data_IF_746625510683
#
_entry.id   IF_746625510683
#
_cell.length_a   1.000
_cell.length_b   1.000
_cell.length_c   1.000
_cell.angle_alpha   90.00
_cell.angle_beta   90.00
_cell.angle_gamma   90.00
#
_symmetry.space_group_name_H-M   'P 1'
#
loop_
_entity.id
_entity.type
_entity.pdbx_description
1 polymer ?
#
# COMPACT_ATOMS: atom_id res chain seq x y z
N UNK A 1 -15.48 -12.46 -10.94
CA UNK A 1 -14.22 -11.30 -11.04
C UNK A 1 -14.68 -10.42 -9.91
N UNK A 2 -14.48 -10.62 -8.30
CA UNK A 2 -14.68 -9.59 -7.49
C UNK A 2 -13.50 -8.33 -7.45
N UNK A 3 -14.52 -7.09 -7.84
CA UNK A 3 -14.07 -5.95 -7.70
C UNK A 3 -13.35 -5.32 -6.68
N UNK A 4 -12.10 -4.90 -7.13
CA UNK A 4 -11.53 -4.82 -5.35
C UNK A 4 -12.31 -3.68 -4.34
N UNK A 5 -12.79 -4.19 -3.31
CA UNK A 5 -13.75 -2.84 -2.96
C UNK A 5 -13.10 -1.84 -2.63
N UNK A 6 -13.36 -1.15 -3.72
CA UNK A 6 -12.90 0.77 -3.82
C UNK A 6 -12.63 1.10 -2.75
N UNK A 7 -11.17 1.50 -2.26
CA UNK A 7 -11.01 2.38 -1.09
C UNK A 7 -11.88 3.63 -1.42
N UNK A 8 -12.35 3.99 0.16
CA UNK A 8 -13.53 5.29 0.42
C UNK A 8 -13.07 5.67 1.86
N UNK A 9 -13.04 7.15 1.69
CA UNK A 9 -12.17 8.47 2.48
C UNK A 9 -13.65 8.96 2.97
N UNK A 10 -13.31 8.91 4.33
CA UNK A 10 -14.24 9.92 5.51
C UNK A 10 -13.53 10.54 6.11
N UNK A 11 -13.91 11.27 7.31
CA UNK A 11 -13.60 11.42 7.99
C UNK A 11 -13.44 12.88 7.93
N UNK A 12 -12.46 14.43 9.12
CA UNK A 12 -12.69 15.73 9.22
C UNK A 12 -11.88 16.27 8.17
N UNK A 13 -10.94 16.14 7.59
CA UNK A 13 -9.70 16.10 6.62
C UNK A 13 -10.58 16.19 5.28
N UNK A 14 -10.19 17.27 4.72
CA UNK A 14 -10.58 17.68 3.02
C UNK A 14 -9.63 16.93 2.20
N UNK A 15 -10.02 15.18 1.92
CA UNK A 15 -8.83 14.21 1.58
C UNK A 15 -9.54 13.76 0.07
N UNK A 16 -8.34 13.73 -0.65
CA UNK A 16 -9.39 13.19 -2.20
C UNK A 16 -7.80 11.80 -2.29
N UNK A 17 -8.27 10.96 -2.93
CA UNK A 17 -7.84 9.38 -3.04
C UNK A 17 -6.96 9.72 -4.64
N UNK A 18 -5.44 9.58 -4.80
CA UNK A 18 -5.00 9.53 -6.01
C UNK A 18 -4.86 8.44 -6.29
N UNK A 19 -4.53 7.48 -5.67
CA UNK A 19 -4.90 5.99 -5.57
C UNK A 19 -4.64 5.02 -4.62
N UNK A 20 -4.86 3.70 -5.47
CA UNK A 20 -4.32 2.56 -4.21
C UNK A 20 -3.97 1.31 -4.61
N UNK A 21 -3.00 0.60 -4.49
CA UNK A 21 -2.36 0.18 -5.05
C UNK A 21 -1.52 -1.29 -4.06
N UNK A 22 -1.53 -2.44 -4.65
CA UNK A 22 -1.47 -3.17 -3.38
C UNK A 22 0.45 -3.61 -3.61
N UNK A 23 1.28 -3.94 -2.14
CA UNK A 23 2.37 -4.00 -2.43
C UNK A 23 2.63 -5.50 -2.57
N UNK A 24 2.91 -6.03 -3.34
CA UNK A 24 3.61 -7.41 -3.89
C UNK A 24 4.82 -7.59 -3.93
N UNK A 25 5.84 -8.28 -3.53
CA UNK A 25 7.28 -8.65 -3.44
C UNK A 25 7.16 -9.71 -4.62
N UNK A 26 7.83 -9.09 -5.61
CA UNK A 26 7.98 -10.10 -7.28
C UNK A 26 6.93 -10.17 -7.95
N UNK A 27 7.65 -9.80 -9.48
CA UNK A 27 6.60 -10.31 -10.42
C UNK A 27 5.33 -10.92 -10.64
N UNK A 28 4.33 -10.47 -10.62
CA UNK A 28 3.13 -10.51 -11.20
C UNK A 28 3.30 -11.66 -12.84
N UNK A 29 3.12 -12.63 -12.83
CA UNK A 29 3.04 -13.08 -13.98
C UNK A 29 3.98 -13.32 -14.67
N UNK A 30 5.46 -13.24 -14.32
CA UNK A 30 6.61 -13.37 -15.08
C UNK A 30 6.70 -15.71 -14.89
N UNK A 31 6.57 -15.68 -16.43
CA UNK A 31 6.96 -17.49 -16.32
C UNK A 31 8.42 -17.79 -15.68
N UNK A 32 7.87 -18.05 -14.71
CA UNK A 32 9.34 -18.78 -14.35
C UNK A 32 9.72 -19.99 -14.37
N UNK A 33 10.45 -20.57 -15.34
CA UNK A 33 11.17 -21.85 -15.66
C UNK A 33 11.66 -22.72 -14.78
N UNK A 34 11.04 -23.38 -13.98
CA UNK A 34 11.52 -24.30 -13.00
C UNK A 34 11.17 -25.82 -13.86
N UNK A 35 12.82 -26.06 -13.20
CA UNK A 35 12.96 -27.69 -14.26
C UNK A 35 12.14 -28.89 -13.45
N UNK A 36 11.04 -28.99 -13.70
CA UNK A 36 10.44 -30.04 -13.59
C UNK A 36 10.80 -31.58 -13.28
N UNK A 37 11.96 -31.50 -12.93
CA UNK A 37 12.83 -33.05 -12.70
C UNK A 37 13.47 -33.01 -11.50
N UNK A 38 12.97 -33.50 -10.62
CA UNK A 38 13.51 -34.24 -8.98
C UNK A 38 15.28 -34.19 -8.67
N UNK A 39 15.91 -34.28 -10.16
CA UNK A 39 16.88 -34.90 -10.24
C UNK A 39 18.25 -34.32 -10.25
N UNK A 40 18.52 -34.47 -9.26
CA UNK A 40 20.34 -34.33 -8.66
C UNK A 40 21.67 -33.72 -9.58
N UNK A 41 21.75 -33.09 -10.89
CA UNK A 41 22.77 -32.18 -10.87
C UNK A 41 22.62 -31.06 -11.84
N UNK A 42 23.65 -30.00 -11.76
CA UNK A 42 23.35 -28.60 -12.49
C UNK A 42 24.21 -28.68 -13.36
N UNK A 43 24.56 -28.19 -14.78
CA UNK A 43 23.16 -28.02 -15.41
C UNK A 43 22.35 -28.85 -15.87
N UNK A 44 21.37 -29.34 -14.76
CA UNK A 44 20.26 -30.51 -15.75
C UNK A 44 19.21 -29.77 -16.59
N UNK A 45 19.08 -30.12 -17.58
CA UNK A 45 18.13 -29.58 -18.47
C UNK A 45 18.43 -29.59 -19.56
N UNK A 46 18.40 -30.33 -20.90
CA UNK A 46 18.25 -30.37 -22.02
C UNK A 46 16.71 -29.48 -23.00
N UNK A 47 17.02 -29.00 -24.19
CA UNK A 47 15.93 -28.45 -25.03
C UNK A 47 14.47 -29.20 -24.36
N UNK A 48 13.56 -28.64 -23.22
CA UNK A 48 12.26 -28.86 -23.42
C UNK A 48 12.20 -29.44 -22.11
N UNK A 49 13.06 -29.68 -21.34
CA UNK A 49 12.69 -30.04 -19.94
C UNK A 49 12.02 -28.85 -18.66
N UNK A 50 12.61 -27.44 -19.32
CA UNK A 50 11.42 -26.64 -18.65
C UNK A 50 10.22 -26.14 -19.17
N UNK A 51 9.13 -26.49 -18.24
CA UNK A 51 7.97 -25.70 -18.44
C UNK A 51 7.79 -24.59 -17.77
N UNK A 52 6.93 -23.51 -18.89
CA UNK A 52 6.28 -22.42 -18.38
C UNK A 52 5.31 -22.84 -16.93
N UNK A 53 5.83 -22.52 -15.60
CA UNK A 53 4.81 -22.35 -14.93
C UNK A 53 4.39 -21.33 -14.01
N UNK A 54 3.02 -20.82 -14.94
CA UNK A 54 2.28 -19.53 -14.96
C UNK A 54 1.76 -18.88 -13.80
N UNK A 55 1.96 -20.05 -12.81
CA UNK A 55 1.02 -19.72 -11.26
C UNK A 55 2.67 -20.03 -10.61
N UNK A 56 2.64 -18.72 -10.23
CA UNK A 56 3.84 -18.74 -8.85
C UNK A 56 2.88 -19.41 -7.71
N UNK A 57 2.40 -20.51 -7.03
CA UNK A 57 2.17 -20.15 -5.85
C UNK A 57 1.56 -19.63 -4.82
N UNK A 58 2.57 -18.31 -5.33
CA UNK A 58 2.48 -17.24 -4.26
C UNK A 58 1.18 -16.34 -4.12
N UNK A 59 0.09 -17.38 -5.17
CA UNK A 59 -1.83 -16.64 -4.63
C UNK A 59 -2.01 -17.33 -3.21
N UNK A 60 -1.21 -17.94 -2.60
CA UNK A 60 -1.63 -18.36 -0.97
C UNK A 60 -1.36 -17.35 0.12
N UNK A 61 -0.31 -16.21 0.04
CA UNK A 61 -0.26 -14.94 0.72
C UNK A 61 -1.73 -14.30 1.12
N UNK A 62 -1.84 -14.03 2.40
CA UNK A 62 -2.79 -13.65 2.89
C UNK A 62 -2.73 -11.76 1.91
N UNK A 63 -4.23 -11.59 1.88
CA UNK A 63 -3.93 -9.89 1.29
C UNK A 63 -3.24 -9.05 1.38
N UNK A 64 -2.32 -8.97 0.23
CA UNK A 64 -0.94 -8.00 0.81
C UNK A 64 -1.57 -6.62 0.75
N UNK A 65 -0.41 -6.29 1.77
CA UNK A 65 -0.54 -4.94 2.02
C UNK A 65 -0.51 -3.47 0.99
N UNK A 66 -1.79 -3.14 1.27
CA UNK A 66 -2.18 -1.64 0.01
C UNK A 66 -1.29 -0.50 0.34
N UNK A 67 -1.22 0.19 -0.69
CA UNK A 67 -0.33 1.55 -0.14
C UNK A 67 -1.62 2.48 -0.89
N UNK A 68 -2.30 3.37 -0.08
CA UNK A 68 -3.41 4.97 -0.46
C UNK A 68 -2.27 6.25 -0.63
N UNK A 69 -2.35 6.80 -1.52
CA UNK A 69 -1.61 7.97 -1.98
C UNK A 69 -2.91 8.76 -1.36
N UNK A 70 -2.79 9.87 -0.85
CA UNK A 70 -4.26 10.67 -0.60
C UNK A 70 -3.88 11.73 -0.70
N UNK A 71 -4.07 13.42 -1.57
CA UNK A 71 -4.23 14.84 -1.15
C UNK A 71 -4.58 14.98 -0.32
N UNK A 72 -4.20 16.20 0.50
CA UNK A 72 -5.17 16.82 1.97
C UNK A 72 -5.17 18.13 1.37
N UNK A 73 -6.39 18.85 1.60
CA UNK A 73 -6.37 20.38 1.24
C UNK A 73 -6.52 21.20 2.68
N UNK A 74 -5.52 21.51 2.97
CA UNK A 74 -6.07 22.57 4.17
C UNK A 74 -5.68 21.65 5.25
N UNK A 75 -4.93 20.22 5.50
CA UNK A 75 -5.02 19.49 6.60
C UNK A 75 -4.36 20.20 7.97
N UNK A 76 -5.05 20.46 8.81
CA UNK A 76 -5.08 20.97 10.41
C UNK A 76 -4.83 20.17 11.25
N UNK A 77 -3.94 20.29 12.36
CA UNK A 77 -3.75 19.56 13.42
C UNK A 77 -5.18 19.04 13.93
N UNK A 78 -5.49 17.53 14.36
CA UNK A 78 -6.34 17.24 14.97
C UNK A 78 -7.29 16.51 13.97
N UNK A 79 -7.15 16.79 12.74
CA UNK A 79 -8.20 16.29 11.58
C UNK A 79 -8.43 14.61 11.51
N UNK A 80 -8.93 14.64 10.71
CA UNK A 80 -8.96 12.80 10.73
C UNK A 80 -9.10 12.31 9.12
N UNK A 81 -8.51 11.36 8.59
CA UNK A 81 -8.84 10.39 7.70
C UNK A 81 -9.41 9.33 7.75
N UNK A 82 -10.53 8.60 7.43
CA UNK A 82 -11.09 7.62 7.60
C UNK A 82 -11.04 6.80 6.71
N UNK A 83 -10.58 5.28 6.56
CA UNK A 83 -10.73 4.97 6.02
C UNK A 83 -11.75 3.71 5.51
N UNK A 84 -12.15 3.11 4.43
CA UNK A 84 -13.49 2.35 4.41
C UNK A 84 -12.83 1.27 3.19
N UNK A 85 -14.16 0.45 2.43
CA UNK A 85 -13.86 -0.22 1.79
C UNK A 85 -12.78 -1.05 1.00
N UNK A 86 -12.62 -2.17 1.57
CA UNK A 86 -11.75 -3.17 1.31
C UNK A 86 -10.55 -2.69 2.21
N UNK A 87 -10.70 -1.78 3.16
CA UNK A 87 -9.32 -1.75 4.43
C UNK A 87 -10.15 -2.50 5.75
N UNK A 88 -9.43 -2.83 6.74
CA UNK A 88 -9.52 -3.52 8.07
C UNK A 88 -8.51 -3.09 8.42
N UNK A 89 -7.75 -2.35 8.82
CA UNK A 89 -6.68 -1.75 9.23
C UNK A 89 -5.80 -1.02 9.02
N UNK A 90 -5.40 -0.01 9.50
CA UNK A 90 -4.01 0.88 8.93
C UNK A 90 -2.93 0.43 9.38
N UNK A 91 -2.09 0.12 8.53
CA UNK A 91 -0.27 -0.76 9.26
C UNK A 91 0.46 0.45 9.52
N UNK A 92 0.53 1.66 8.86
CA UNK A 92 1.37 2.52 8.89
C UNK A 92 0.85 4.10 7.82
N UNK A 93 1.30 5.00 8.97
CA UNK A 93 0.66 6.35 8.02
C UNK A 93 2.16 7.52 7.93
N UNK A 94 2.37 7.75 6.87
CA UNK A 94 3.11 9.15 6.77
C UNK A 94 2.47 10.21 6.28
N UNK A 95 2.60 11.40 6.76
CA UNK A 95 2.63 12.71 6.69
C UNK A 95 3.26 13.93 5.71
N UNK A 96 3.22 14.68 5.15
CA UNK A 96 4.17 15.40 4.28
C UNK A 96 3.24 16.70 4.58
N UNK A 97 4.38 17.69 4.76
CA UNK A 97 3.88 19.20 4.82
C UNK A 97 4.36 19.69 3.80
N UNK A 98 3.36 20.68 3.31
CA UNK A 98 3.29 21.54 2.30
C UNK A 98 3.71 22.93 2.45
N UNK A 99 3.52 23.57 3.58
CA UNK A 99 4.36 24.71 3.85
C UNK A 99 5.73 24.88 3.09
N UNK A 100 6.27 26.29 2.80
CA UNK A 100 7.15 26.73 2.61
C UNK A 100 8.34 27.07 3.51
N UNK A 101 7.47 26.56 4.76
CA UNK A 101 9.08 26.50 6.17
C UNK A 101 8.58 25.06 6.38
N UNK A 102 10.00 24.20 6.62
CA UNK A 102 10.02 22.96 6.89
C UNK A 102 9.21 22.51 8.51
N UNK A 103 8.08 22.51 8.23
CA UNK A 103 7.55 22.35 9.75
C UNK A 103 7.45 20.50 9.79
N UNK A 104 7.94 19.98 11.00
CA UNK A 104 7.25 18.45 11.79
C UNK A 104 6.09 18.36 11.39
N UNK A 105 5.83 17.42 10.65
CA UNK A 105 4.40 16.86 10.52
C UNK A 105 4.21 15.22 10.66
N UNK A 106 2.95 14.69 11.16
CA UNK A 106 2.99 13.35 11.21
C UNK A 106 1.13 12.92 11.05
N UNK A 107 1.29 11.69 11.93
CA UNK A 107 -0.25 11.31 11.93
C UNK A 107 0.16 10.28 13.08
N UNK A 108 -1.04 10.25 13.54
CA UNK A 108 -1.44 8.95 15.07
C UNK A 108 -2.65 8.41 13.85
N UNK A 109 -2.39 6.73 14.17
CA UNK A 109 -3.55 6.26 13.74
C UNK A 109 -3.92 5.02 14.72
N UNK A 110 -5.21 4.78 15.06
CA UNK A 110 -5.98 3.64 15.37
C UNK A 110 -7.32 3.22 14.31
N UNK A 111 -6.89 1.84 14.44
CA UNK A 111 -8.28 1.19 13.73
C UNK A 111 -7.99 1.51 11.97
N UNK A 112 -8.89 1.86 11.58
CA UNK A 112 -9.00 2.65 10.70
C UNK A 112 -9.31 3.99 10.46
N UNK A 113 -8.66 4.87 12.07
CA UNK A 113 -8.70 6.26 11.72
C UNK A 113 -7.28 6.89 11.37
N UNK A 114 -6.76 8.14 10.64
CA UNK A 114 -5.17 8.28 11.14
C UNK A 114 -6.01 10.09 11.43
N UNK A 115 -5.17 10.43 12.59
CA UNK A 115 -5.22 11.55 13.00
C UNK A 115 -4.02 12.50 12.10
N UNK A 116 -3.84 13.42 11.90
CA UNK A 116 -3.46 14.09 11.32
C UNK A 116 -2.52 14.92 12.36
N UNK A 117 -1.27 15.49 12.87
CA UNK A 117 -0.73 16.25 14.10
C UNK A 117 0.77 17.01 13.10
N UNK A 118 0.54 18.05 13.88
CA UNK A 118 1.55 18.88 14.18
C UNK A 118 2.78 18.91 15.05
N UNK A 119 3.93 18.48 14.21
CA UNK A 119 4.86 17.93 15.59
C UNK A 119 5.96 18.98 16.05
N UNK A 120 5.41 20.51 15.23
CA UNK A 120 6.42 21.56 15.37
C UNK A 120 5.57 22.70 15.06
N UNK A 121 5.33 23.73 15.71
CA UNK A 121 4.87 25.04 14.71
C UNK A 121 3.77 24.86 13.60
N UNK A 122 3.30 25.44 12.83
CA UNK A 122 1.86 25.48 12.47
C UNK A 122 1.92 25.24 10.92
N UNK A 123 1.43 23.97 10.66
CA UNK A 123 1.25 24.06 8.65
C UNK A 123 0.42 23.28 7.96
N UNK A 124 0.11 22.71 7.05
CA UNK A 124 -0.95 22.12 6.58
C UNK A 124 -0.29 20.55 5.89
N UNK A 125 -0.84 19.61 6.53
CA UNK A 125 -0.45 18.33 5.84
C UNK A 125 -1.16 18.40 4.40
N UNK A 126 -0.32 17.98 3.25
CA UNK A 126 -0.66 18.51 2.10
C UNK A 126 -1.08 16.87 1.74
N UNK A 127 -0.05 16.12 1.74
CA UNK A 127 0.32 14.64 1.37
C UNK A 127 0.27 13.60 2.48
N UNK A 128 -0.69 12.55 2.46
CA UNK A 128 -0.59 11.40 3.17
C UNK A 128 -0.68 9.98 2.71
N UNK A 129 0.50 9.45 3.01
CA UNK A 129 0.59 7.86 2.64
C UNK A 129 0.21 7.29 3.24
N UNK A 130 -0.59 5.94 3.04
CA UNK A 130 -1.47 4.88 4.41
C UNK A 130 -1.32 3.52 3.66
N UNK A 131 0.00 2.60 4.55
CA UNK A 131 -0.31 1.24 4.52
C UNK A 131 -1.33 0.67 4.93
N UNK A 132 -2.10 0.11 4.53
CA UNK A 132 -3.02 -1.22 5.11
C UNK A 132 -3.89 -1.96 4.45
N UNK A 133 -4.39 -2.94 4.99
CA UNK A 133 -5.11 -4.42 4.44
C UNK A 133 -6.42 -4.63 4.03
#
# INVERSE_FOLDING_TARGET
MNMADTLTLGGTATATLVGAWELRAGSHDTTEWLDGAADTSYPGGGPGTFSAVNSDGANGYDPAPKMALINVTGGADGETIILSGGASAILSVMATDGGTAAVAVGASFTALTATLQYLSGSSNVTTVMILYN
#
